data_IF_853678437605
#
_entry.id   IF_853678437605
#
_cell.length_a   1.000
_cell.length_b   1.000
_cell.length_c   1.000
_cell.angle_alpha   90.00
_cell.angle_beta   90.00
_cell.angle_gamma   90.00
#
_symmetry.space_group_name_H-M   'P 1'
#
loop_
_entity.id
_entity.type
_entity.pdbx_description
1 polymer ?
#
# COMPACT_ATOMS: atom_id res chain seq x y z
N UNK A 1 28.30 10.52 -39.66
CA UNK A 1 27.93 9.27 -39.35
C UNK A 1 28.53 9.34 -37.89
N UNK A 2 27.84 9.19 -36.72
CA UNK A 2 28.52 9.59 -35.34
C UNK A 2 27.61 8.23 -34.78
N UNK A 3 27.90 6.76 -35.25
CA UNK A 3 26.81 5.74 -34.45
C UNK A 3 27.14 6.08 -32.75
N UNK A 4 25.78 6.79 -32.21
CA UNK A 4 25.98 6.57 -30.69
C UNK A 4 25.52 5.25 -30.76
N UNK A 5 26.37 4.59 -29.20
CA UNK A 5 26.39 2.84 -28.89
C UNK A 5 25.40 3.29 -27.50
N UNK A 6 24.45 2.53 -27.52
CA UNK A 6 23.84 2.52 -26.66
C UNK A 6 23.57 2.98 -25.19
N UNK A 7 23.82 3.46 -24.36
CA UNK A 7 23.71 3.45 -22.99
C UNK A 7 23.18 2.11 -21.97
N UNK A 8 22.71 1.15 -22.72
CA UNK A 8 21.93 0.01 -21.53
C UNK A 8 22.87 -1.23 -21.19
N UNK A 9 24.11 -0.88 -21.36
CA UNK A 9 24.85 -1.79 -20.79
C UNK A 9 26.11 -1.69 -19.42
N UNK A 10 25.53 -0.98 -18.98
CA UNK A 10 26.68 0.26 -17.82
C UNK A 10 26.48 0.04 -16.51
N UNK A 11 25.12 -1.02 -15.57
CA UNK A 11 24.83 -0.99 -14.72
C UNK A 11 25.66 -2.82 -14.04
N UNK A 12 26.39 -3.54 -14.64
CA UNK A 12 26.71 -4.17 -14.16
C UNK A 12 28.49 -4.17 -13.51
N UNK A 13 28.55 -4.27 -12.78
CA UNK A 13 29.82 -3.97 -11.65
C UNK A 13 30.06 -2.40 -12.12
N UNK A 14 29.58 -1.28 -11.39
CA UNK A 14 30.67 -0.11 -10.84
C UNK A 14 31.07 -0.97 -9.12
N UNK A 15 32.44 -1.40 -9.51
CA UNK A 15 33.23 -2.00 -8.42
C UNK A 15 33.75 -0.69 -7.70
N UNK A 16 33.20 0.33 -6.71
CA UNK A 16 34.15 0.94 -6.07
C UNK A 16 35.48 0.82 -6.25
N UNK A 17 35.78 2.22 -5.72
CA UNK A 17 37.66 2.12 -5.42
C UNK A 17 37.79 1.09 -3.91
N UNK A 18 36.80 1.23 -2.91
CA UNK A 18 37.21 0.21 -2.02
C UNK A 18 37.16 -1.33 -2.67
N UNK A 19 36.18 -1.88 -3.35
CA UNK A 19 35.49 -2.76 -3.67
C UNK A 19 36.91 -3.13 -4.54
N UNK A 20 37.51 -2.32 -5.12
CA UNK A 20 38.70 -2.67 -6.13
C UNK A 20 39.57 -2.91 -5.40
N UNK A 21 40.18 -2.23 -4.31
CA UNK A 21 40.87 -2.13 -3.48
C UNK A 21 41.49 -3.80 -2.90
N UNK A 22 40.18 -3.91 -2.24
CA UNK A 22 40.14 -5.06 -1.68
C UNK A 22 40.08 -6.48 -2.36
N UNK A 23 39.23 -6.18 -3.49
CA UNK A 23 39.66 -7.64 -4.52
C UNK A 23 41.03 -7.54 -4.87
N UNK A 24 41.50 -6.39 -4.56
CA UNK A 24 43.33 -6.34 -5.25
C UNK A 24 44.02 -7.15 -4.04
N UNK A 25 43.47 -6.49 -3.18
CA UNK A 25 44.05 -7.30 -1.78
C UNK A 25 43.88 -8.52 -1.52
N UNK A 26 42.67 -9.25 -1.84
CA UNK A 26 42.39 -10.73 -2.17
C UNK A 26 43.52 -11.60 -3.33
N UNK A 27 43.27 -10.87 -4.21
CA UNK A 27 43.97 -11.22 -5.65
C UNK A 27 45.67 -11.38 -4.82
N UNK A 28 46.22 -10.48 -4.60
CA UNK A 28 47.78 -10.48 -4.25
C UNK A 28 48.05 -11.44 -3.16
N UNK A 29 47.17 -10.93 -1.98
CA UNK A 29 47.32 -12.08 -1.18
C UNK A 29 47.18 -13.86 -1.50
N UNK A 30 46.42 -13.95 -2.07
CA UNK A 30 45.59 -15.49 -2.89
C UNK A 30 47.30 -16.03 -3.88
N UNK A 31 47.64 -14.64 -4.54
CA UNK A 31 49.07 -15.34 -5.39
C UNK A 31 49.88 -15.39 -4.70
N UNK A 32 50.30 -14.33 -3.55
CA UNK A 32 51.16 -14.11 -2.42
C UNK A 32 51.63 -15.57 -1.79
N UNK A 33 50.15 -16.20 -1.68
CA UNK A 33 50.17 -17.46 -0.75
C UNK A 33 50.13 -18.74 -1.46
N UNK A 34 49.64 -18.67 -2.82
CA UNK A 34 50.22 -19.61 -3.95
C UNK A 34 51.76 -19.73 -4.31
N UNK A 35 52.22 -18.60 -3.96
CA UNK A 35 53.61 -18.80 -4.47
C UNK A 35 54.58 -19.10 -3.86
N UNK A 36 53.99 -19.03 -2.17
CA UNK A 36 54.74 -19.57 -0.51
C UNK A 36 54.33 -21.10 -0.70
N UNK A 37 53.44 -21.23 -1.87
CA UNK A 37 53.26 -23.17 -1.59
C UNK A 37 54.23 -23.70 -2.70
N UNK A 38 54.38 -22.98 -3.87
CA UNK A 38 54.60 -23.25 -4.95
C UNK A 38 56.37 -23.32 -5.48
N UNK A 39 57.18 -22.14 -4.58
CA UNK A 39 58.47 -22.13 -4.63
C UNK A 39 59.43 -22.63 -3.51
N UNK A 40 60.08 -23.86 -3.65
CA UNK A 40 61.46 -24.07 -3.07
C UNK A 40 62.36 -22.77 -2.20
N UNK A 41 61.69 -22.81 -1.38
CA UNK A 41 62.30 -21.12 -0.46
C UNK A 41 63.58 -21.09 0.05
N UNK A 42 64.43 -22.00 -0.45
CA UNK A 42 66.16 -22.38 0.43
C UNK A 42 67.06 -21.29 -0.15
N UNK A 43 66.17 -20.62 -1.49
CA UNK A 43 67.19 -19.38 -2.35
C UNK A 43 66.23 -17.94 -1.60
N UNK A 44 65.32 -18.27 -1.49
CA UNK A 44 64.97 -16.76 -0.90
C UNK A 44 64.98 -16.31 0.81
N UNK A 45 65.51 -15.53 1.17
CA UNK A 45 65.80 -15.17 2.64
C UNK A 45 64.50 -15.31 3.44
N UNK A 46 65.02 -15.94 4.69
CA UNK A 46 63.93 -15.85 5.77
C UNK A 46 63.14 -15.10 6.13
N UNK A 47 63.29 -13.61 5.36
CA UNK A 47 62.12 -12.61 5.32
C UNK A 47 60.99 -12.66 4.41
N UNK A 48 61.50 -13.41 3.30
CA UNK A 48 60.58 -13.73 2.68
C UNK A 48 59.54 -14.85 2.74
N UNK A 49 60.31 -15.33 3.56
CA UNK A 49 59.21 -17.06 3.85
C UNK A 49 58.48 -15.96 5.41
N UNK A 50 58.77 -15.45 5.87
CA UNK A 50 57.80 -14.70 6.98
C UNK A 50 57.51 -14.19 6.84
N UNK A 51 57.64 -13.16 5.29
CA UNK A 51 56.35 -12.35 4.76
C UNK A 51 55.01 -13.29 4.14
N UNK A 52 55.40 -14.25 3.54
CA UNK A 52 54.06 -15.21 3.08
C UNK A 52 53.77 -15.77 4.00
N UNK A 53 53.78 -16.61 5.45
CA UNK A 53 53.91 -17.28 6.19
C UNK A 53 53.01 -16.12 7.45
N UNK A 54 52.99 -15.29 7.57
CA UNK A 54 52.74 -14.59 8.49
C UNK A 54 51.67 -13.14 7.50
N UNK A 55 52.21 -12.77 6.83
CA UNK A 55 51.78 -11.77 5.89
C UNK A 55 50.32 -12.07 4.74
N UNK A 56 50.72 -13.10 4.01
CA UNK A 56 49.65 -13.03 3.12
C UNK A 56 48.36 -13.82 3.89
N UNK A 57 47.49 -14.73 4.38
CA UNK A 57 46.89 -14.73 5.37
C UNK A 57 46.21 -13.46 5.96
N UNK A 58 46.39 -12.60 6.49
CA UNK A 58 45.95 -11.68 6.96
C UNK A 58 45.53 -10.55 5.71
N UNK A 59 46.40 -10.24 4.64
CA UNK A 59 45.82 -9.80 3.26
C UNK A 59 44.62 -10.58 2.69
N UNK A 60 44.73 -11.58 3.24
CA UNK A 60 43.24 -12.47 2.57
C UNK A 60 42.01 -12.28 3.36
N UNK A 61 42.29 -12.17 4.54
CA UNK A 61 41.36 -11.64 5.70
C UNK A 61 40.88 -10.66 6.04
N UNK A 62 41.81 -9.46 5.78
CA UNK A 62 41.36 -8.00 5.49
C UNK A 62 40.81 -7.57 4.53
N UNK A 63 41.36 -8.61 3.18
CA UNK A 63 40.48 -8.03 2.53
C UNK A 63 38.69 -8.47 1.77
N UNK A 64 38.97 -9.56 2.74
CA UNK A 64 37.70 -10.00 2.82
C UNK A 64 37.13 -9.20 4.15
N UNK A 65 37.53 -9.10 5.03
CA UNK A 65 36.98 -8.30 5.94
C UNK A 65 36.07 -6.69 5.68
N UNK A 66 37.34 -6.45 4.51
CA UNK A 66 36.50 -5.22 3.78
C UNK A 66 35.67 -4.95 2.79
N UNK A 67 35.77 -6.19 2.27
CA UNK A 67 34.47 -6.70 1.38
C UNK A 67 33.37 -6.52 2.26
N UNK A 68 33.30 -7.37 2.81
CA UNK A 68 32.13 -7.42 4.06
C UNK A 68 31.76 -6.65 4.67
N UNK A 69 32.31 -5.54 5.33
CA UNK A 69 31.98 -4.51 5.92
C UNK A 69 31.82 -3.49 5.06
N UNK A 70 32.38 -3.44 3.92
CA UNK A 70 31.80 -1.95 2.77
C UNK A 70 30.15 -2.79 1.92
N UNK A 71 29.90 -4.01 2.23
CA UNK A 71 29.00 -4.29 1.83
C UNK A 71 27.42 -4.18 2.55
N UNK A 72 27.84 -4.17 4.05
CA UNK A 72 27.06 -4.01 4.87
C UNK A 72 26.91 -2.50 5.23
N UNK A 73 28.02 -1.65 5.28
CA UNK A 73 27.71 0.15 5.33
C UNK A 73 26.82 0.54 3.99
N UNK A 74 27.25 -0.25 3.11
CA UNK A 74 25.79 -0.26 1.82
C UNK A 74 24.82 -0.09 1.55
N UNK A 75 24.60 -1.02 2.45
CA UNK A 75 23.13 -2.25 2.67
C UNK A 75 22.56 -1.13 3.71
N UNK A 76 23.28 -1.05 4.90
CA UNK A 76 22.65 0.45 5.91
C UNK A 76 22.21 1.43 5.21
N UNK A 77 23.12 2.24 4.20
CA UNK A 77 22.72 2.93 3.30
C UNK A 77 22.05 3.31 2.83
N UNK A 78 21.63 2.04 1.89
CA UNK A 78 20.75 1.51 0.74
C UNK A 78 18.78 1.88 1.75
N UNK A 79 18.86 1.28 2.94
CA UNK A 79 18.11 1.32 3.70
C UNK A 79 17.54 2.41 4.61
N UNK A 80 18.58 2.99 4.91
CA UNK A 80 18.18 4.18 5.36
C UNK A 80 17.48 5.19 4.13
N UNK A 81 18.22 5.31 2.87
CA UNK A 81 17.37 6.33 2.01
C UNK A 81 15.77 5.48 1.65
N UNK A 82 15.88 4.08 1.25
CA UNK A 82 14.68 3.77 0.94
C UNK A 82 13.58 4.13 2.15
N UNK A 83 14.13 3.87 3.40
CA UNK A 83 13.14 4.16 4.60
C UNK A 83 12.80 6.40 4.09
N UNK A 84 13.61 6.66 3.90
CA UNK A 84 12.83 8.16 4.02
C UNK A 84 12.16 8.25 2.26
N UNK A 85 11.93 7.61 1.66
CA UNK A 85 10.55 7.38 0.64
C UNK A 85 9.64 7.74 1.01
N UNK A 86 9.17 6.50 2.23
CA UNK A 86 8.18 6.63 3.36
C UNK A 86 7.35 7.84 4.04
N UNK A 87 8.45 9.22 3.78
CA UNK A 87 8.52 9.68 4.70
C UNK A 87 7.27 11.14 5.05
N UNK A 88 7.18 11.50 5.82
CA UNK A 88 5.72 12.48 6.13
C UNK A 88 5.96 13.92 5.60
N UNK A 89 7.44 14.19 5.41
CA UNK A 89 7.73 15.13 4.47
C UNK A 89 8.44 15.41 3.26
N UNK A 90 7.38 16.29 2.14
CA UNK A 90 7.63 15.56 1.16
C UNK A 90 9.07 15.77 0.21
N UNK A 91 9.72 16.62 1.13
CA UNK A 91 11.25 17.02 0.33
C UNK A 91 12.39 16.11 0.81
N UNK A 92 11.86 15.38 2.01
CA UNK A 92 13.29 14.60 2.18
C UNK A 92 12.56 13.36 1.40
N UNK A 93 11.01 13.03 0.99
CA UNK A 93 10.92 11.29 0.16
C UNK A 93 11.18 11.84 -0.88
N UNK A 94 10.91 13.12 -1.59
CA UNK A 94 11.42 13.55 -2.98
C UNK A 94 13.16 13.34 -3.26
N UNK A 95 13.94 13.73 -2.38
CA UNK A 95 15.40 13.62 -1.99
C UNK A 95 15.49 12.05 -2.21
N UNK A 96 15.14 11.22 -1.71
CA UNK A 96 15.17 9.72 -1.64
C UNK A 96 14.83 9.43 -2.58
N UNK A 97 13.70 10.01 -3.32
CA UNK A 97 13.35 9.27 -4.52
C UNK A 97 14.66 9.31 -5.24
N UNK A 98 14.78 10.76 -5.94
CA UNK A 98 16.13 10.95 -6.16
C UNK A 98 17.13 10.30 -6.16
N UNK A 99 18.01 10.32 -5.16
CA UNK A 99 19.31 9.44 -3.91
C UNK A 99 18.58 7.54 -5.44
N UNK A 100 17.75 7.80 -4.84
CA UNK A 100 17.26 5.74 -5.05
C UNK A 100 17.50 5.53 -6.47
N UNK A 101 17.09 6.48 -7.36
CA UNK A 101 16.57 6.39 -8.73
C UNK A 101 18.14 6.64 -9.32
N UNK A 102 19.40 7.58 -9.40
CA UNK A 102 20.71 7.78 -9.40
C UNK A 102 21.08 6.08 -9.07
N UNK A 103 20.99 5.47 -8.03
CA UNK A 103 21.15 4.55 -7.28
C UNK A 103 20.72 3.19 -8.42
N UNK A 104 19.85 3.21 -8.89
CA UNK A 104 18.68 2.10 -9.21
C UNK A 104 18.13 1.29 -8.18
N UNK A 105 18.03 1.86 -7.31
CA UNK A 105 16.90 1.00 -6.04
C UNK A 105 15.66 1.19 -6.39
N UNK A 106 15.10 2.08 -7.25
CA UNK A 106 13.86 1.87 -7.77
C UNK A 106 13.56 0.46 -8.38
N UNK A 107 14.16 0.17 -9.57
CA UNK A 107 14.03 -1.09 -10.65
C UNK A 107 14.39 -2.23 -10.20
N UNK A 108 15.16 -2.49 -8.52
CA UNK A 108 16.15 -3.57 -8.41
C UNK A 108 15.12 -4.24 -7.96
N UNK A 109 13.78 -4.19 -7.34
CA UNK A 109 13.04 -4.80 -6.63
C UNK A 109 12.99 -4.01 -4.77
N UNK A 110 14.09 -3.24 -4.59
CA UNK A 110 14.21 -2.94 -3.00
C UNK A 110 13.02 -2.30 -2.78
N UNK A 111 12.19 -2.09 -3.41
CA UNK A 111 11.14 -1.37 -2.89
C UNK A 111 9.62 -2.07 -2.93
N UNK A 112 10.27 -3.31 -3.09
CA UNK A 112 8.48 -4.64 -3.12
C UNK A 112 8.15 -4.82 -1.74
N UNK A 113 6.73 -4.87 -1.29
CA UNK A 113 6.62 -4.86 -0.07
C UNK A 113 6.82 -4.08 0.90
N UNK A 114 7.42 -2.97 0.89
CA UNK A 114 7.61 -1.84 2.00
C UNK A 114 6.59 -1.55 2.14
N UNK A 115 6.87 -1.13 3.69
CA UNK A 115 5.34 0.19 3.72
C UNK A 115 5.91 1.54 3.92
N UNK A 116 5.30 1.95 3.26
CA UNK A 116 5.24 3.03 2.65
C UNK A 116 3.69 4.27 2.80
N UNK A 117 3.07 3.77 4.14
CA UNK A 117 1.69 4.69 4.61
C UNK A 117 1.95 6.05 4.71
N UNK A 118 1.31 6.71 4.18
CA UNK A 118 1.31 8.31 4.52
C UNK A 118 2.17 8.59 3.90
N UNK A 119 3.28 8.03 3.06
CA UNK A 119 4.10 8.72 2.52
C UNK A 119 3.90 9.82 1.85
N UNK A 120 4.37 11.26 1.89
CA UNK A 120 4.64 12.19 0.86
C UNK A 120 5.25 12.10 -0.28
N UNK A 121 4.54 12.21 -1.16
CA UNK A 121 5.48 11.65 -2.77
C UNK A 121 5.05 12.77 -3.97
N UNK A 122 4.02 13.50 -3.51
CA UNK A 122 4.06 14.91 -4.32
C UNK A 122 4.84 15.33 -5.37
N UNK A 123 4.51 15.02 -6.53
CA UNK A 123 5.24 15.33 -8.20
C UNK A 123 6.71 14.33 -7.53
N UNK A 124 6.38 12.68 -7.11
CA UNK A 124 7.27 12.23 -7.06
C UNK A 124 8.21 11.75 -8.71
N UNK A 125 9.11 11.51 -9.07
CA UNK A 125 9.41 10.60 -10.22
C UNK A 125 9.69 9.10 -9.57
N UNK A 126 8.60 8.33 -9.74
CA UNK A 126 8.52 6.59 -9.55
C UNK A 126 8.34 6.14 -10.89
N UNK A 127 8.84 6.53 -12.29
CA UNK A 127 8.24 5.90 -13.71
C UNK A 127 9.37 4.83 -13.19
N UNK A 128 9.08 4.21 -14.13
CA UNK A 128 9.29 2.58 -13.87
C UNK A 128 10.18 1.94 -13.07
N UNK A 129 9.52 1.86 -12.05
CA UNK A 129 9.62 2.07 -9.72
C UNK A 129 9.03 0.49 -10.40
N UNK A 130 9.87 -0.41 -9.51
CA UNK A 130 9.42 -1.87 -9.12
C UNK A 130 8.62 -1.50 -7.73
N UNK A 131 7.48 -1.60 -7.33
CA UNK A 131 6.71 -0.97 -6.09
C UNK A 131 5.17 -2.24 -6.21
N UNK A 132 5.49 -3.28 -6.70
CA UNK A 132 4.86 -4.90 -6.60
C UNK A 132 4.87 -4.97 -4.92
N UNK A 133 3.47 -5.13 -4.45
CA UNK A 133 2.92 -5.37 -3.12
C UNK A 133 3.02 -4.27 -1.95
N UNK A 134 4.14 -3.11 -2.53
CA UNK A 134 3.84 -1.98 -1.67
C UNK A 134 2.93 -1.17 -1.13
N UNK A 135 2.64 -1.60 0.35
CA UNK A 135 1.69 -0.43 1.09
C UNK A 135 1.51 0.92 1.23
N UNK A 136 1.27 2.01 0.16
CA UNK A 136 0.42 3.23 -0.24
C UNK A 136 -0.32 3.66 0.58
N UNK A 137 -1.00 2.99 1.35
CA UNK A 137 -2.52 3.37 2.22
C UNK A 137 -2.57 5.16 2.85
N UNK A 138 -3.31 5.97 2.20
CA UNK A 138 -3.37 7.02 2.36
C UNK A 138 -1.97 7.54 2.16
N UNK A 139 -1.24 7.42 1.11
CA UNK A 139 -0.12 8.42 0.91
C UNK A 139 -0.43 9.54 -0.17
N UNK A 140 0.27 9.98 -0.32
CA UNK A 140 0.13 11.47 -1.28
C UNK A 140 0.89 11.38 -2.33
N UNK A 141 0.31 11.07 -3.49
CA UNK A 141 1.42 10.87 -4.53
C UNK A 141 0.23 11.88 -5.74
N UNK A 142 -0.11 13.03 -5.57
CA UNK A 142 -0.18 13.79 -6.39
C UNK A 142 0.60 14.46 -7.90
N UNK A 143 0.25 14.63 -8.47
CA UNK A 143 1.25 14.87 -9.88
C UNK A 143 2.20 14.18 -9.80
N UNK A 144 2.78 12.61 -9.71
CA UNK A 144 3.65 11.31 -9.21
C UNK A 144 3.75 11.24 -10.83
N UNK A 145 4.72 10.93 -11.13
CA UNK A 145 4.80 10.12 -12.54
C UNK A 145 5.47 9.10 -11.93
N UNK A 146 4.61 7.99 -12.55
CA UNK A 146 4.17 6.28 -12.28
C UNK A 146 4.25 5.98 -13.57
N UNK A 147 4.71 6.26 -14.31
CA UNK A 147 4.42 5.85 -16.13
C UNK A 147 5.40 4.90 -15.94
N UNK A 148 5.25 3.55 -16.60
CA UNK A 148 5.76 2.30 -16.89
C UNK A 148 5.59 1.46 -15.45
N UNK A 149 5.12 2.07 -14.45
CA UNK A 149 5.90 1.50 -12.84
C UNK A 149 4.67 -0.07 -12.67
N UNK A 150 5.57 -0.92 -12.27
CA UNK A 150 4.91 -2.13 -11.57
C UNK A 150 4.40 -2.09 -10.44
N UNK A 151 3.03 -2.02 -9.69
CA UNK A 151 2.40 -1.65 -8.92
C UNK A 151 1.63 -3.08 -8.58
N UNK A 152 1.51 -4.14 -9.41
CA UNK A 152 0.96 -5.32 -8.79
C UNK A 152 0.96 -5.80 -7.96
N UNK A 153 -0.47 -5.85 -7.62
CA UNK A 153 -0.39 -6.02 -5.72
C UNK A 153 -0.56 -5.20 -4.73
N UNK A 154 0.03 -4.24 -5.25
CA UNK A 154 0.10 -2.96 -4.55
C UNK A 154 -1.06 -2.21 -3.09
N UNK A 155 -1.26 -2.00 -2.29
CA UNK A 155 -2.15 -1.62 -1.47
C UNK A 155 -1.98 0.22 -1.32
N UNK A 156 -3.14 0.40 -2.29
CA UNK A 156 -3.38 1.90 -2.71
C UNK A 156 -4.51 2.34 -2.13
N UNK A 157 -5.04 2.01 -0.86
CA UNK A 157 -6.47 2.02 -0.64
C UNK A 157 -6.51 3.96 0.16
N UNK A 158 -7.15 4.77 -0.27
CA UNK A 158 -7.41 6.33 0.51
C UNK A 158 -5.98 7.02 0.11
N UNK A 159 -5.35 6.18 -1.48
CA UNK A 159 -4.08 7.42 -1.81
C UNK A 159 -4.55 8.51 -2.72
N UNK A 160 -4.08 9.32 -2.58
CA UNK A 160 -4.47 10.97 -3.71
C UNK A 160 -3.30 10.49 -4.66
N UNK A 161 -3.72 10.17 -5.90
CA UNK A 161 -3.38 10.56 -7.23
C UNK A 161 -3.91 11.33 -8.08
N UNK A 162 -4.68 11.93 -7.19
CA UNK A 162 -4.92 13.20 -8.26
C UNK A 162 -3.95 13.63 -9.32
N UNK A 163 -3.95 13.89 -10.74
CA UNK A 163 -3.36 14.57 -11.37
C UNK A 163 -1.81 13.61 -11.81
N UNK A 164 -2.17 12.69 -11.17
CA UNK A 164 -0.49 11.70 -11.32
C UNK A 164 -0.15 10.79 -12.80
N UNK A 165 0.50 10.54 -13.48
CA UNK A 165 0.98 9.92 -14.36
C UNK A 165 1.00 8.82 -14.59
N UNK A 166 0.03 7.81 -14.53
CA UNK A 166 -0.16 6.15 -14.57
C UNK A 166 0.21 5.59 -15.93
N UNK A 167 0.24 6.33 -16.80
CA UNK A 167 0.37 5.78 -18.35
C UNK A 167 1.16 4.73 -18.05
N UNK A 168 0.84 3.18 -19.03
CA UNK A 168 1.28 2.64 -18.72
C UNK A 168 1.97 1.49 -17.60
N UNK A 169 1.57 1.95 -16.48
CA UNK A 169 1.85 1.67 -14.74
C UNK A 169 1.16 0.30 -15.23
N UNK A 170 0.95 -0.54 -14.53
CA UNK A 170 0.87 -2.15 -14.28
C UNK A 170 0.22 -2.28 -12.75
N UNK A 171 -1.37 -1.97 -12.56
CA UNK A 171 -1.98 -2.33 -11.54
C UNK A 171 -2.54 -3.27 -11.56
N UNK A 172 -2.60 -4.54 -12.47
CA UNK A 172 -3.15 -5.94 -11.40
C UNK A 172 -3.10 -5.99 -10.40
N UNK A 173 -4.56 -6.26 -10.07
CA UNK A 173 -4.65 -6.75 -8.93
C UNK A 173 -4.21 -5.93 -7.57
N UNK A 174 -4.32 -5.03 -7.68
CA UNK A 174 -4.04 -3.63 -6.86
C UNK A 174 -5.35 -3.01 -6.32
N UNK A 175 -5.31 -2.91 -4.77
CA UNK A 175 -6.54 -2.60 -3.66
C UNK A 175 -6.42 -0.87 -4.14
N UNK A 176 -7.25 -0.41 -5.04
CA UNK A 176 -7.21 1.13 -5.54
C UNK A 176 -8.56 2.07 -4.51
N UNK A 177 -9.18 1.39 -3.35
CA UNK A 177 -10.41 1.36 -2.64
C UNK A 177 -10.49 2.92 -2.21
N UNK A 178 -10.96 4.04 -2.53
CA UNK A 178 -11.40 5.29 -2.18
C UNK A 178 -10.10 6.03 -2.65
N UNK A 179 -9.13 5.49 -3.59
CA UNK A 179 -8.17 6.10 -3.86
C UNK A 179 -8.38 7.56 -4.79
N UNK A 180 -7.91 8.98 -4.80
CA UNK A 180 -8.36 9.78 -5.61
C UNK A 180 -7.50 9.79 -6.90
N UNK A 181 -8.16 9.37 -8.12
CA UNK A 181 -7.74 9.60 -9.37
C UNK A 181 -8.21 10.78 -10.47
N UNK A 182 -8.91 11.77 -9.73
CA UNK A 182 -9.37 12.78 -10.42
C UNK A 182 -7.89 13.39 -11.40
N UNK A 183 -8.21 13.86 -12.64
CA UNK A 183 -6.85 14.08 -13.76
C UNK A 183 -6.40 13.46 -13.49
N UNK A 184 -5.69 11.85 -13.54
CA UNK A 184 -5.26 11.19 -13.44
C UNK A 184 -5.28 10.90 -14.93
N UNK A 185 -3.53 10.72 -15.52
CA UNK A 185 -3.50 9.73 -16.67
C UNK A 185 -3.13 8.55 -16.67
N UNK A 186 -3.97 7.44 -17.13
CA UNK A 186 -4.45 6.26 -17.41
C UNK A 186 -4.47 5.16 -18.89
N UNK A 187 -3.58 5.91 -19.64
CA UNK A 187 -3.50 5.66 -21.06
C UNK A 187 -2.69 4.72 -20.74
N UNK A 188 -3.32 3.40 -21.72
CA UNK A 188 -2.24 2.21 -21.21
C UNK A 188 -2.22 1.56 -20.22
N UNK A 189 -2.86 1.67 -19.37
CA UNK A 189 -2.90 1.04 -17.90
C UNK A 189 -3.55 -0.44 -17.83
N UNK A 190 -2.66 -1.13 -17.28
CA UNK A 190 -3.00 -2.82 -16.88
C UNK A 190 -3.95 -2.82 -15.73
N UNK A 191 -5.18 -2.67 -15.68
CA UNK A 191 -6.46 -3.16 -14.50
C UNK A 191 -6.68 -4.36 -13.68
N UNK A 192 -6.05 -5.64 -14.70
CA UNK A 192 -6.76 -6.84 -14.42
C UNK A 192 -6.70 -6.86 -12.91
N UNK A 193 -7.91 -7.42 -12.67
CA UNK A 193 -8.61 -7.77 -11.26
C UNK A 193 -8.29 -6.84 -10.32
N UNK A 194 -8.26 -5.18 -10.72
CA UNK A 194 -7.87 -4.23 -9.47
C UNK A 194 -9.27 -4.12 -8.89
N UNK A 195 -9.09 -3.59 -7.44
CA UNK A 195 -10.10 -3.07 -7.20
C UNK A 195 -10.21 -1.69 -6.89
N UNK A 196 -11.08 -1.00 -7.75
CA UNK A 196 -11.12 0.13 -7.51
C UNK A 196 -12.62 1.02 -6.94
N UNK A 197 -13.04 0.04 -5.64
CA UNK A 197 -14.58 0.27 -5.30
C UNK A 197 -14.36 1.70 -4.30
N UNK A 198 -15.49 2.38 -4.60
CA UNK A 198 -15.46 3.72 -4.31
C UNK A 198 -14.57 4.72 -4.69
N UNK A 199 -13.80 4.35 -5.44
CA UNK A 199 -11.97 5.26 -5.75
C UNK A 199 -12.85 6.11 -6.51
N UNK A 200 -12.58 7.95 -6.52
CA UNK A 200 -13.09 9.05 -6.89
C UNK A 200 -12.43 9.20 -8.16
N UNK A 201 -13.39 8.88 -9.29
CA UNK A 201 -12.78 8.86 -10.74
C UNK A 201 -13.42 9.22 -11.52
N UNK A 202 -12.77 10.44 -12.36
CA UNK A 202 -13.19 11.34 -13.43
C UNK A 202 -12.40 10.79 -14.60
N UNK A 203 -12.03 10.34 -14.67
CA UNK A 203 -10.91 9.76 -16.10
C UNK A 203 -11.54 8.62 -16.61
N UNK A 204 -11.03 8.41 -18.05
CA UNK A 204 -11.74 7.73 -19.19
C UNK A 204 -11.06 6.39 -18.88
N UNK A 205 -11.14 5.22 -18.68
CA UNK A 205 -10.27 4.02 -18.92
C UNK A 205 -10.52 3.20 -19.96
N UNK A 206 -11.03 4.05 -21.45
CA UNK A 206 -11.55 2.99 -22.61
C UNK A 206 -10.17 2.45 -23.05
N UNK A 207 -8.50 3.43 -22.59
CA UNK A 207 -7.53 2.85 -23.16
C UNK A 207 -6.90 1.71 -22.30
N UNK A 208 -7.26 1.31 -21.06
CA UNK A 208 -6.97 0.34 -20.13
C UNK A 208 -7.18 -0.80 -20.65
N UNK A 209 -6.11 -1.95 -20.27
CA UNK A 209 -5.88 -3.13 -20.19
C UNK A 209 -6.56 -4.08 -19.10
N UNK A 210 -7.56 -4.85 -19.68
CA UNK A 210 -8.17 -6.13 -18.17
C UNK A 210 -9.64 -5.72 -17.86
N UNK A 211 -10.15 -6.59 -16.94
CA UNK A 211 -11.55 -5.98 -16.64
C UNK A 211 -11.04 -5.45 -15.03
N UNK A 212 -11.32 -4.24 -14.75
CA UNK A 212 -12.04 -4.10 -13.46
C UNK A 212 -12.77 -4.34 -12.49
N UNK A 213 -12.68 -5.28 -11.93
CA UNK A 213 -13.85 -5.79 -10.64
C UNK A 213 -13.98 -4.36 -9.91
N UNK A 214 -15.80 -4.28 -9.60
CA UNK A 214 -15.82 -3.06 -9.02
C UNK A 214 -15.92 -1.95 -9.08
N UNK A 215 -15.88 -1.16 -10.56
CA UNK A 215 -16.15 0.32 -10.74
C UNK A 215 -17.49 0.23 -10.39
N UNK A 216 -18.28 0.18 -8.69
CA UNK A 216 -19.61 0.31 -8.55
C UNK A 216 -19.30 1.97 -8.31
N UNK A 217 -19.70 2.48 -8.69
CA UNK A 217 -20.08 4.04 -8.47
C UNK A 217 -20.15 4.37 -7.66
N UNK A 218 -19.54 5.12 -6.26
CA UNK A 218 -19.55 5.51 -4.93
C UNK A 218 -18.75 6.09 -4.51
N UNK A 219 -18.34 6.82 -4.48
CA UNK A 219 -17.78 7.91 -4.02
C UNK A 219 -19.09 8.80 -3.44
N UNK A 220 -18.82 8.58 -1.60
CA UNK A 220 -20.20 9.52 -1.28
C UNK A 220 -19.31 10.83 -1.32
N UNK A 221 -20.06 11.80 -2.42
CA UNK A 221 -19.94 13.08 -2.28
C UNK A 221 -20.26 14.10 -1.31
N UNK A 222 -19.85 15.24 -0.77
CA UNK A 222 -20.35 16.39 0.43
C UNK A 222 -21.37 16.50 0.37
N UNK A 223 -22.07 16.18 -0.23
CA UNK A 223 -23.96 16.58 -0.77
C UNK A 223 -24.23 15.14 -0.05
N UNK A 224 -24.19 13.99 -0.40
CA UNK A 224 -24.30 12.98 0.38
C UNK A 224 -23.49 12.56 2.21
N UNK A 225 -22.61 13.11 2.07
CA UNK A 225 -22.55 12.96 3.45
C UNK A 225 -23.39 14.08 4.66
N UNK A 226 -23.92 15.56 3.85
CA UNK A 226 -24.63 15.98 4.46
C UNK A 226 -25.87 15.52 4.94
N UNK A 227 -26.60 14.60 3.81
CA UNK A 227 -27.53 13.95 3.24
C UNK A 227 -27.66 13.09 4.83
N UNK A 228 -26.51 11.96 4.94
CA UNK A 228 -26.31 11.13 5.56
C UNK A 228 -26.25 11.67 7.28
N UNK A 229 -25.65 12.86 7.39
CA UNK A 229 -25.60 13.36 8.78
C UNK A 229 -26.84 13.58 9.39
N UNK A 230 -27.26 14.21 8.14
CA UNK A 230 -28.83 14.83 8.56
C UNK A 230 -30.22 14.32 9.42
N UNK A 231 -30.12 13.04 8.34
CA UNK A 231 -30.66 11.51 8.58
C UNK A 231 -30.71 11.24 9.45
N UNK A 232 -29.19 10.77 9.92
CA UNK A 232 -29.08 10.34 10.89
C UNK A 232 -29.01 10.83 12.34
N UNK A 233 -28.91 12.31 12.43
CA UNK A 233 -29.00 13.11 13.52
C UNK A 233 -31.33 12.51 13.99
N UNK A 234 -31.90 12.88 12.70
CA UNK A 234 -33.32 11.69 13.15
C UNK A 234 -32.71 10.64 13.83
N UNK A 235 -32.43 9.13 13.42
CA UNK A 235 -32.04 8.30 13.80
C UNK A 235 -31.55 8.15 15.27
N UNK A 236 -30.91 8.88 15.63
CA UNK A 236 -29.64 9.47 17.14
C UNK A 236 -31.08 10.11 18.03
N UNK A 237 -32.11 11.10 17.51
CA UNK A 237 -33.20 11.54 18.53
C UNK A 237 -34.23 10.21 18.13
N UNK A 238 -34.47 9.37 17.89
CA UNK A 238 -35.25 8.25 18.08
C UNK A 238 -34.46 7.14 19.22
N UNK A 239 -33.12 7.24 18.81
CA UNK A 239 -32.54 6.54 19.83
C UNK A 239 -32.36 5.14 19.71
N UNK A 240 -32.53 4.24 20.84
CA UNK A 240 -32.93 2.65 21.07
C UNK A 240 -33.50 2.31 20.19
N UNK A 241 -34.75 2.60 20.03
CA UNK A 241 -36.33 2.17 18.97
C UNK A 241 -35.79 2.13 17.65
N UNK A 242 -35.01 3.31 17.37
CA UNK A 242 -34.79 2.79 16.29
C UNK A 242 -34.03 1.67 15.73
N UNK A 243 -33.14 1.14 16.11
CA UNK A 243 -31.93 0.47 16.85
C UNK A 243 -32.89 -1.41 16.91
N UNK A 244 -34.13 -1.23 17.59
CA UNK A 244 -34.85 -2.06 18.13
C UNK A 244 -35.32 -2.94 16.89
N UNK A 245 -35.67 -1.48 16.40
CA UNK A 245 -36.26 -1.77 14.67
C UNK A 245 -35.83 -2.73 14.01
N UNK A 246 -34.24 -2.02 13.74
CA UNK A 246 -33.77 -2.69 12.85
C UNK A 246 -33.05 -4.29 13.37
N UNK A 247 -33.09 -4.51 14.36
CA UNK A 247 -33.14 -5.66 14.59
C UNK A 247 -34.40 -6.26 14.75
N UNK A 248 -34.96 -5.96 15.00
CA UNK A 248 -36.97 -6.83 14.84
C UNK A 248 -36.54 -7.21 13.17
N UNK A 249 -36.51 -6.35 12.19
CA UNK A 249 -36.85 -6.24 10.53
C UNK A 249 -35.43 -7.68 10.21
N UNK A 250 -34.34 -7.50 11.12
CA UNK A 250 -32.84 -8.31 10.36
C UNK A 250 -33.61 -10.06 11.17
N UNK A 251 -33.89 -10.27 12.55
CA UNK A 251 -34.54 -11.49 12.93
C UNK A 251 -36.02 -11.79 12.19
N UNK A 252 -36.35 -10.68 11.58
CA UNK A 252 -37.90 -11.64 10.83
C UNK A 252 -36.90 -11.75 9.24
N UNK A 253 -36.35 -11.50 8.92
CA UNK A 253 -35.78 -11.67 7.83
C UNK A 253 -34.58 -12.78 7.58
N UNK A 254 -34.06 -12.96 8.35
CA UNK A 254 -33.41 -14.36 8.94
C UNK A 254 -33.33 -15.01 10.33
N UNK A 255 -34.60 -15.45 10.69
CA UNK A 255 -34.52 -16.08 12.58
C UNK A 255 -33.17 -16.80 12.95
N UNK A 256 -32.42 -17.21 11.77
CA UNK A 256 -30.99 -17.94 12.24
C UNK A 256 -29.91 -17.13 12.79
N UNK A 257 -29.90 -15.61 12.42
CA UNK A 257 -28.92 -14.67 12.76
C UNK A 257 -29.10 -14.87 14.22
N UNK A 258 -30.40 -15.32 15.35
CA UNK A 258 -30.49 -15.03 16.66
C UNK A 258 -29.41 -15.15 17.78
N UNK A 259 -28.69 -16.42 17.86
CA UNK A 259 -27.73 -16.67 17.98
C UNK A 259 -26.51 -16.48 18.41
N UNK A 260 -26.25 -15.41 17.32
CA UNK A 260 -24.84 -14.76 17.14
C UNK A 260 -24.53 -13.66 17.62
N UNK A 261 -26.18 -12.93 18.40
CA UNK A 261 -26.19 -11.84 19.04
C UNK A 261 -26.48 -12.72 20.87
N UNK A 262 -25.28 -12.60 21.45
CA UNK A 262 -25.28 -13.07 22.99
C UNK A 262 -25.66 -12.28 24.03
N UNK A 263 -25.20 -10.69 23.48
CA UNK A 263 -25.23 -9.59 24.50
C UNK A 263 -26.70 -9.30 24.79
N UNK A 264 -27.27 -8.82 25.95
CA UNK A 264 -28.84 -8.43 26.07
C UNK A 264 -29.12 -7.24 24.84
N UNK A 265 -29.92 -6.82 24.58
CA UNK A 265 -31.01 -6.13 23.23
C UNK A 265 -30.21 -5.23 23.60
N UNK A 266 -30.57 -4.20 24.63
CA UNK A 266 -30.17 -3.18 25.20
C UNK A 266 -28.81 -2.83 24.54
N UNK A 267 -27.82 -3.50 25.15
CA UNK A 267 -26.53 -3.12 25.00
C UNK A 267 -25.85 -3.33 23.52
N UNK A 268 -26.74 -4.07 23.18
CA UNK A 268 -26.43 -4.17 21.52
C UNK A 268 -27.13 -2.85 20.51
N UNK A 269 -28.17 -2.61 21.47
CA UNK A 269 -28.58 -1.85 20.32
C UNK A 269 -27.79 -0.48 20.27
N UNK A 270 -27.41 0.03 22.11
CA UNK A 270 -26.79 1.07 22.21
C UNK A 270 -25.15 0.95 21.43
N UNK A 271 -24.59 -0.17 21.68
CA UNK A 271 -23.32 -0.12 20.53
C UNK A 271 -23.29 0.31 19.28
N UNK A 272 -24.16 -0.42 18.43
CA UNK A 272 -24.75 -0.31 17.26
C UNK A 272 -25.07 1.28 16.96
N UNK A 273 -25.58 2.12 17.57
CA UNK A 273 -25.76 3.20 17.50
C UNK A 273 -24.33 4.20 17.48
N UNK A 274 -23.35 3.68 18.18
CA UNK A 274 -22.49 4.42 18.66
C UNK A 274 -21.37 4.22 17.68
N UNK A 275 -21.78 2.79 17.12
CA UNK A 275 -20.51 2.58 15.63
C UNK A 275 -21.21 3.55 14.41
N UNK A 276 -22.09 3.08 14.29
CA UNK A 276 -22.87 4.25 13.45
C UNK A 276 -22.85 5.75 13.48
N UNK A 277 -22.66 6.24 14.38
CA UNK A 277 -21.97 7.63 15.01
C UNK A 277 -21.10 7.59 14.81
N UNK A 278 -19.84 7.06 15.32
CA UNK A 278 -18.70 6.86 14.47
C UNK A 278 -18.07 7.23 13.31
N UNK A 279 -19.12 6.16 12.33
CA UNK A 279 -18.80 6.29 10.84
C UNK A 279 -19.04 7.22 10.29
N UNK A 280 -19.97 7.86 10.81
CA UNK A 280 -21.07 8.71 9.98
C UNK A 280 -20.35 10.15 10.12
N UNK A 281 -19.81 10.55 11.02
CA UNK A 281 -18.84 11.17 12.07
C UNK A 281 -17.73 11.08 11.26
N UNK A 282 -17.23 10.65 10.87
CA UNK A 282 -16.06 10.22 10.06
C UNK A 282 -15.94 10.05 8.72
N UNK A 283 -16.93 9.80 8.21
CA UNK A 283 -16.87 9.49 6.46
C UNK A 283 -16.08 10.66 5.91
N UNK A 284 -15.58 12.04 6.08
CA UNK A 284 -14.60 12.71 5.21
C UNK A 284 -13.28 13.02 6.07
N UNK A 285 -13.19 12.11 6.98
CA UNK A 285 -11.97 11.66 7.37
C UNK A 285 -11.95 9.80 6.96
N UNK A 286 -11.61 9.61 5.56
CA UNK A 286 -11.18 8.12 4.72
C UNK A 286 -10.18 7.69 5.93
N UNK A 287 -8.91 8.09 6.62
CA UNK A 287 -8.53 7.27 7.46
C UNK A 287 -8.95 6.82 8.51
N UNK A 288 -9.09 7.77 9.14
CA UNK A 288 -9.95 7.40 10.21
C UNK A 288 -11.26 6.41 10.41
N UNK A 289 -12.13 6.49 9.23
CA UNK A 289 -13.42 5.83 8.77
C UNK A 289 -12.69 4.33 8.52
N UNK A 290 -11.48 4.18 7.75
CA UNK A 290 -11.19 2.54 7.59
C UNK A 290 -10.39 2.02 8.37
N UNK A 291 -9.64 2.75 9.55
CA UNK A 291 -9.03 1.69 10.70
C UNK A 291 -10.18 1.73 11.82
N UNK A 292 -11.15 2.24 11.94
CA UNK A 292 -12.55 2.02 12.72
C UNK A 292 -13.59 0.36 11.96
N UNK A 293 -12.92 0.80 10.56
CA UNK A 293 -14.10 -0.27 10.33
C UNK A 293 -13.67 -1.49 10.04
N UNK A 294 -11.79 -1.44 9.85
CA UNK A 294 -11.21 -2.47 9.83
C UNK A 294 -10.80 -3.56 10.90
N UNK A 295 -11.56 -3.19 12.09
CA UNK A 295 -11.17 -3.11 13.69
C UNK A 295 -12.58 -4.21 14.02
N UNK A 296 -13.33 -3.22 13.22
CA UNK A 296 -15.18 -3.76 13.48
C UNK A 296 -14.93 -5.10 12.32
N UNK A 297 -14.43 -4.98 11.48
CA UNK A 297 -14.68 -6.27 10.32
C UNK A 297 -14.15 -7.58 11.18
N UNK A 298 -12.96 -7.51 11.42
CA UNK A 298 -12.30 -8.40 12.76
C UNK A 298 -13.01 -8.92 13.88
N UNK A 299 -13.87 -7.75 14.53
CA UNK A 299 -14.90 -8.62 15.64
C UNK A 299 -15.80 -9.03 14.79
N UNK A 300 -16.12 -8.80 13.84
CA UNK A 300 -17.12 -9.74 12.99
C UNK A 300 -17.05 -10.80 12.37
N UNK A 301 -15.68 -10.68 12.37
CA UNK A 301 -15.69 -12.76 11.61
C UNK A 301 -15.74 -13.25 13.13
N UNK A 302 -14.53 -12.78 14.30
CA UNK A 302 -15.05 -13.51 15.37
C UNK A 302 -16.27 -13.94 15.96
N UNK A 303 -16.92 -13.22 15.72
CA UNK A 303 -18.52 -13.85 15.70
C UNK A 303 -19.24 -14.52 14.72
N UNK A 304 -18.31 -15.16 13.49
CA UNK A 304 -18.76 -15.93 12.49
C UNK A 304 -19.32 -14.86 11.44
N UNK A 305 -19.60 -13.98 11.44
CA UNK A 305 -20.33 -13.12 10.25
C UNK A 305 -19.53 -13.26 8.63
N UNK A 306 -20.36 -13.67 7.78
CA UNK A 306 -19.84 -13.73 6.34
C UNK A 306 -20.72 -12.93 5.23
N UNK A 307 -19.49 -12.80 4.41
CA UNK A 307 -19.87 -11.78 3.14
C UNK A 307 -21.47 -11.50 3.42
N UNK A 308 -22.42 -13.00 2.91
CA UNK A 308 -23.71 -12.70 2.86
C UNK A 308 -24.69 -11.77 3.47
N UNK A 309 -23.89 -11.61 4.82
CA UNK A 309 -25.01 -11.33 6.28
C UNK A 309 -24.78 -9.85 5.66
N UNK A 310 -23.90 -9.12 5.40
CA UNK A 310 -23.71 -7.62 5.18
C UNK A 310 -24.96 -7.68 3.98
N UNK A 311 -24.98 -7.75 3.18
CA UNK A 311 -25.85 -7.87 1.82
C UNK A 311 -27.26 -7.92 2.82
N UNK A 312 -27.15 -8.81 3.56
CA UNK A 312 -29.00 -8.64 4.11
C UNK A 312 -29.05 -7.69 5.03
N UNK A 313 -28.03 -7.44 5.98
CA UNK A 313 -28.19 -6.03 6.76
C UNK A 313 -28.43 -4.89 5.91
N UNK A 314 -28.02 -4.81 4.76
CA UNK A 314 -28.25 -3.39 4.42
C UNK A 314 -29.09 -3.31 3.81
N UNK A 315 -30.05 -4.58 3.01
CA UNK A 315 -30.86 -4.58 2.51
C UNK A 315 -31.94 -4.16 3.97
N UNK A 316 -31.61 -4.71 5.15
CA UNK A 316 -32.60 -4.76 6.55
C UNK A 316 -32.39 -3.26 6.98
N UNK A 317 -31.29 -2.52 6.58
CA UNK A 317 -31.33 -1.16 7.11
C UNK A 317 -31.82 -0.01 6.28
N UNK A 318 -31.98 -0.64 5.42
CA UNK A 318 -33.11 0.46 4.21
C UNK A 318 -33.97 0.34 4.19
N UNK A 319 -34.65 -0.98 4.67
CA UNK A 319 -36.25 -0.88 4.74
C UNK A 319 -36.68 -0.41 6.08
N UNK A 320 -35.67 -0.58 6.93
CA UNK A 320 -36.31 0.19 8.50
C UNK A 320 -35.85 1.61 8.51
N UNK A 321 -34.91 2.77 7.74
CA UNK A 321 -34.70 3.89 7.55
C UNK A 321 -36.23 4.02 7.00
N UNK A 322 -36.74 3.08 5.82
CA UNK A 322 -37.91 3.55 5.17
C UNK A 322 -39.35 3.40 5.74
N UNK A 323 -39.04 2.69 6.47
CA UNK A 323 -40.29 2.67 7.62
C UNK A 323 -40.21 3.81 9.25
N UNK A 324 -39.11 4.33 9.34
CA UNK A 324 -38.75 5.51 10.14
C UNK A 324 -39.31 6.81 9.73
N UNK A 325 -39.14 7.33 8.33
CA UNK A 325 -39.18 8.33 7.78
C UNK A 325 -40.23 8.53 6.93
N UNK A 326 -40.61 7.39 6.38
CA UNK A 326 -41.88 7.09 5.34
C UNK A 326 -42.05 8.17 4.01
N UNK A 327 -42.79 8.65 3.78
CA UNK A 327 -42.68 9.77 2.94
C UNK A 327 -41.34 10.41 2.56
N UNK A 328 -40.59 10.96 3.65
CA UNK A 328 -39.57 11.82 4.02
C UNK A 328 -38.14 11.26 3.38
N UNK A 329 -38.66 9.76 3.58
CA UNK A 329 -36.99 9.61 2.79
C UNK A 329 -36.65 9.43 1.42
N UNK A 330 -36.44 10.11 0.99
CA UNK A 330 -35.96 10.59 -0.48
C UNK A 330 -35.17 9.53 -1.07
N UNK A 331 -35.12 9.50 -2.60
CA UNK A 331 -34.45 8.49 -3.50
C UNK A 331 -32.63 8.95 -3.45
N UNK A 332 -32.56 10.50 -2.65
CA UNK A 332 -31.29 10.60 -2.78
C UNK A 332 -30.92 10.46 -1.45
N UNK A 333 -31.77 10.22 0.08
CA UNK A 333 -31.09 10.01 1.27
C UNK A 333 -30.99 8.57 0.66
N UNK A 334 -32.30 7.72 0.27
CA UNK A 334 -31.86 6.27 -0.16
C UNK A 334 -30.49 5.95 -0.72
N UNK A 335 -30.30 6.78 -1.94
CA UNK A 335 -28.67 6.19 -2.34
C UNK A 335 -27.59 6.15 -1.73
N UNK A 336 -27.83 7.99 -0.71
CA UNK A 336 -26.68 8.06 -0.04
C UNK A 336 -26.52 6.99 1.28
N UNK A 337 -27.39 6.37 1.86
CA UNK A 337 -27.58 5.56 2.86
C UNK A 337 -27.01 4.07 2.09
N UNK A 338 -27.80 3.87 0.63
CA UNK A 338 -26.55 2.76 -0.11
C UNK A 338 -25.34 2.35 0.06
N UNK A 339 -25.01 3.64 -0.67
CA UNK A 339 -23.63 3.96 -0.73
C UNK A 339 -22.76 3.99 0.54
N UNK A 340 -23.32 4.51 1.39
CA UNK A 340 -22.59 4.37 2.89
C UNK A 340 -22.82 2.96 3.22
N UNK A 341 -23.41 2.39 3.36
CA UNK A 341 -23.47 0.69 3.69
C UNK A 341 -22.96 -0.46 2.78
N UNK A 342 -22.57 0.25 1.73
CA UNK A 342 -21.73 -0.83 0.72
C UNK A 342 -20.54 -0.48 0.97
N UNK A 343 -20.10 0.49 1.28
CA UNK A 343 -18.67 1.30 1.71
C UNK A 343 -18.21 0.19 2.92
N UNK A 344 -19.24 0.36 3.75
CA UNK A 344 -18.68 -0.13 5.14
C UNK A 344 -18.18 -1.94 5.15
N UNK A 345 -19.60 -2.25 4.57
CA UNK A 345 -19.73 -3.47 4.12
C UNK A 345 -18.31 -4.14 3.47
N UNK A 346 -17.58 -3.39 2.24
CA UNK A 346 -16.70 -3.65 1.72
C UNK A 346 -15.63 -3.83 2.71
N UNK A 347 -15.14 -2.72 3.32
CA UNK A 347 -14.26 -3.01 4.22
C UNK A 347 -14.34 -3.72 5.38
N UNK A 348 -15.46 -3.84 5.71
CA UNK A 348 -15.81 -4.84 6.94
C UNK A 348 -15.22 -6.76 6.38
N UNK A 349 -15.37 -6.80 5.48
CA UNK A 349 -15.89 -7.85 4.54
C UNK A 349 -14.00 -8.60 4.30
N UNK A 350 -13.34 -7.17 3.74
CA UNK A 350 -11.91 -7.06 3.71
C UNK A 350 -11.24 -7.53 4.98
N UNK A 351 -11.18 -6.94 5.78
CA UNK A 351 -10.78 -6.98 7.52
C UNK A 351 -11.04 -8.26 8.07
N UNK A 352 -12.08 -9.06 7.09
CA UNK A 352 -12.63 -10.24 7.75
C UNK A 352 -12.00 -11.57 7.30
#
# INVERSE_FOLDING_TARGET
>A
MTTSIPISMTNSLKLDLVDLLAVSFLVIGGLLFAVGMTIDTRALSEFFQMFVDEWTPGFVIDGLLLLVVNRIIRRNERNGVLAQIGSLSNDFALDAVRRARGEGWLTDGSLQGRELKKAKLQNADLSGADLRGVDLRFADLRGAVLTHADLRHAVLTGTNLADADLRWANLSHVQLRWAELQGARVDGVILQDADLAFAAVDVDFKRATGCCQGIVGGHINAQQIELLRASFAEVERQGEQAIDLFYDNLFAANPALRPMFSASRQRQSRKFLQSLRLIVNSLDEPERSVEVLEQLGERHKGYGVQEHHYELAGGVLIATLTQLFGEEFSAEMRSAWQAAFALIAAVMVQAA
#
